data_IF_657695315434
#
_entry.id   IF_657695315434
#
_cell.length_a   1.000
_cell.length_b   1.000
_cell.length_c   1.000
_cell.angle_alpha   90.00
_cell.angle_beta   90.00
_cell.angle_gamma   90.00
#
_symmetry.space_group_name_H-M   'P 1'
#
loop_
_entity.id
_entity.type
_entity.pdbx_description
1 polymer ?
#
# COMPACT_ATOMS: atom_id res chain seq x y z
N UNK A 1 -26.11 -23.01 4.07
CA UNK A 1 -26.27 -21.27 3.84
C UNK A 1 -25.23 -20.94 2.77
N UNK A 2 -25.34 -20.60 1.84
CA UNK A 2 -23.97 -19.85 1.84
C UNK A 2 -24.25 -18.23 1.63
N UNK A 3 -23.55 -17.66 1.57
CA UNK A 3 -23.04 -15.93 2.26
C UNK A 3 -22.99 -15.42 1.12
N UNK A 4 -24.08 -14.80 0.40
CA UNK A 4 -23.49 -14.54 -0.88
C UNK A 4 -22.53 -12.88 -0.98
N UNK A 5 -21.10 -12.53 -1.12
CA UNK A 5 -19.96 -11.69 -0.50
C UNK A 5 -20.80 -10.37 -0.83
N UNK A 6 -21.40 -9.50 -0.99
CA UNK A 6 -22.09 -8.04 -0.78
C UNK A 6 -21.39 -7.22 0.11
N UNK A 7 -21.61 -6.11 -0.01
CA UNK A 7 -21.42 -4.52 0.03
C UNK A 7 -20.93 -4.59 1.53
N UNK A 8 -20.03 -4.37 2.30
CA UNK A 8 -19.57 -4.33 3.08
C UNK A 8 -18.06 -3.15 2.70
N UNK A 9 -18.72 -1.98 2.48
CA UNK A 9 -17.72 -0.99 2.33
C UNK A 9 -16.80 -0.75 3.38
N UNK A 10 -15.28 -0.72 3.36
CA UNK A 10 -14.81 -0.95 4.83
C UNK A 10 -14.75 0.22 5.57
N UNK A 11 -14.70 0.17 7.16
CA UNK A 11 -14.53 1.60 7.64
C UNK A 11 -13.22 1.89 7.63
N UNK A 12 -12.35 1.27 7.39
CA UNK A 12 -11.06 2.17 6.81
C UNK A 12 -11.01 2.97 5.64
N UNK A 13 -11.76 2.36 4.68
CA UNK A 13 -11.88 2.84 3.59
C UNK A 13 -12.96 4.35 3.42
N UNK A 14 -14.12 4.08 4.18
CA UNK A 14 -14.99 5.49 4.53
C UNK A 14 -13.95 6.15 5.50
N UNK A 15 -13.70 5.72 6.64
CA UNK A 15 -12.75 6.88 7.09
C UNK A 15 -11.92 7.68 6.22
N UNK A 16 -11.01 6.77 5.20
CA UNK A 16 -10.19 7.74 4.32
C UNK A 16 -10.85 8.46 3.51
N UNK A 17 -12.37 8.51 2.76
CA UNK A 17 -12.83 8.86 2.14
C UNK A 17 -13.46 10.35 2.81
N UNK A 18 -13.84 10.13 4.06
CA UNK A 18 -14.17 11.46 4.81
C UNK A 18 -13.05 12.51 5.09
N UNK A 19 -11.75 11.64 4.94
CA UNK A 19 -10.72 12.83 5.33
C UNK A 19 -10.27 13.35 3.85
N UNK A 20 -10.19 12.52 2.93
CA UNK A 20 -10.38 13.26 1.53
C UNK A 20 -11.16 13.94 0.71
N UNK A 21 -12.50 13.95 1.50
CA UNK A 21 -13.58 14.72 0.97
C UNK A 21 -12.97 16.05 1.34
N UNK A 22 -12.84 16.09 2.80
CA UNK A 22 -12.45 16.87 3.82
C UNK A 22 -11.31 18.05 3.32
N UNK A 23 -10.20 17.21 2.28
CA UNK A 23 -9.20 18.10 1.84
C UNK A 23 -9.09 18.73 0.60
N UNK A 24 -9.74 17.66 -0.62
CA UNK A 24 -10.32 17.66 -1.72
C UNK A 24 -11.32 18.34 -2.14
N UNK A 25 -12.19 18.12 -1.33
CA UNK A 25 -13.67 18.50 -1.42
C UNK A 25 -14.70 17.85 -2.16
N UNK A 26 -16.22 18.02 -2.54
CA UNK A 26 -16.98 16.96 -2.58
C UNK A 26 -16.82 15.78 -3.44
N UNK A 27 -16.48 14.61 -2.61
CA UNK A 27 -16.44 13.36 -3.63
C UNK A 27 -17.71 12.46 -3.39
N UNK A 28 -17.65 11.39 -4.10
CA UNK A 28 -19.12 10.73 -4.13
C UNK A 28 -17.76 8.43 -3.76
N UNK A 29 -18.48 8.41 -2.93
CA UNK A 29 -18.25 6.99 -2.72
C UNK A 29 -18.65 5.74 -3.34
N UNK A 30 -18.34 4.51 -3.29
CA UNK A 30 -18.84 3.76 -4.04
C UNK A 30 -19.53 3.79 -5.04
N UNK A 31 -18.94 4.58 -5.92
CA UNK A 31 -19.34 5.20 -7.54
C UNK A 31 -19.68 3.86 -8.40
N UNK A 32 -20.79 4.04 -9.26
CA UNK A 32 -21.11 2.55 -10.11
C UNK A 32 -20.72 3.78 -11.78
N UNK A 33 -19.87 2.90 -12.08
CA UNK A 33 -19.62 3.08 -13.69
C UNK A 33 -19.88 2.39 -14.31
N UNK A 34 -20.44 2.04 -15.99
CA UNK A 34 -20.10 1.41 -16.80
C UNK A 34 -19.18 1.31 -17.60
N UNK A 35 -17.89 0.62 -17.74
CA UNK A 35 -16.76 0.32 -17.96
C UNK A 35 -16.56 -0.55 -19.23
N UNK A 36 -17.19 0.11 -20.62
CA UNK A 36 -17.37 -1.18 -21.77
C UNK A 36 -18.59 -2.02 -21.53
N UNK A 37 -18.50 -3.18 -21.60
CA UNK A 37 -19.69 -3.82 -20.95
C UNK A 37 -19.56 -4.30 -19.94
N UNK A 38 -18.87 -4.16 -18.35
CA UNK A 38 -18.38 -4.16 -17.15
C UNK A 38 -19.28 -2.92 -16.34
N UNK A 39 -20.40 -3.08 -15.74
CA UNK A 39 -20.24 -2.15 -14.42
C UNK A 39 -19.47 -2.91 -13.57
N UNK A 40 -18.52 -1.93 -12.86
CA UNK A 40 -17.70 -1.74 -11.86
C UNK A 40 -17.89 -0.49 -11.00
N UNK A 41 -17.49 -0.74 -9.42
CA UNK A 41 -17.32 -0.18 -8.21
C UNK A 41 -16.03 0.68 -8.19
N UNK A 42 -15.81 1.75 -8.36
CA UNK A 42 -15.25 2.64 -7.60
C UNK A 42 -15.41 2.97 -6.27
N UNK A 43 -14.27 2.58 -5.43
CA UNK A 43 -14.28 3.18 -4.04
C UNK A 43 -14.55 4.48 -3.42
N UNK A 44 -13.45 5.58 -4.29
CA UNK A 44 -13.77 6.70 -3.92
C UNK A 44 -13.72 7.24 -5.15
N UNK A 45 -14.48 8.67 -5.63
CA UNK A 45 -14.02 9.55 -7.00
C UNK A 45 -14.28 11.01 -6.37
N UNK A 46 -13.46 11.60 -7.00
CA UNK A 46 -13.39 13.25 -6.46
C UNK A 46 -13.48 13.88 -8.20
N UNK A 47 -14.37 14.58 -8.34
CA UNK A 47 -14.41 15.25 -9.16
C UNK A 47 -13.34 16.52 -9.41
N UNK A 48 -12.11 17.09 -10.24
CA UNK A 48 -11.14 17.48 -10.44
C UNK A 48 -11.76 19.06 -11.27
N UNK A 49 -12.53 18.75 -12.80
CA UNK A 49 -13.17 19.40 -13.25
C UNK A 49 -14.03 18.72 -13.86
N UNK A 50 -14.99 19.63 -15.09
CA UNK A 50 -16.22 19.07 -15.28
C UNK A 50 -15.63 17.76 -16.26
N UNK A 51 -14.55 17.52 -16.40
CA UNK A 51 -14.12 16.01 -17.96
C UNK A 51 -13.27 15.62 -17.30
N UNK A 52 -12.45 15.79 -15.83
CA UNK A 52 -11.20 15.01 -15.45
C UNK A 52 -11.56 14.86 -14.08
N UNK A 53 -11.43 13.35 -13.45
CA UNK A 53 -11.73 12.98 -11.91
C UNK A 53 -10.66 12.22 -11.23
N UNK A 54 -9.86 12.43 -10.05
CA UNK A 54 -9.03 11.95 -9.20
C UNK A 54 -10.02 10.08 -8.63
N UNK A 55 -9.95 9.33 -8.65
CA UNK A 55 -10.41 8.11 -8.69
C UNK A 55 -9.31 7.27 -7.32
N UNK A 56 -9.30 7.07 -6.28
CA UNK A 56 -8.96 6.40 -5.38
C UNK A 56 -9.36 5.54 -4.57
N UNK A 57 -8.56 4.48 -4.76
CA UNK A 57 -8.95 3.12 -4.41
C UNK A 57 -8.30 2.52 -3.33
N UNK A 58 -8.95 1.55 -2.18
CA UNK A 58 -8.32 0.57 -0.75
C UNK A 58 -7.80 -0.62 -1.27
N UNK A 59 -6.74 -1.06 -1.69
CA UNK A 59 -6.21 -2.68 -1.88
C UNK A 59 -5.55 -2.96 -0.25
N UNK A 60 -6.80 -3.42 0.53
CA UNK A 60 -6.41 -4.10 1.33
C UNK A 60 -5.49 -5.60 0.91
N UNK A 61 -4.73 -6.02 1.84
CA UNK A 61 -3.91 -6.66 1.05
C UNK A 61 -4.44 -8.06 1.53
N UNK A 62 -5.30 -8.63 2.55
CA UNK A 62 -5.69 -9.18 2.41
C UNK A 62 -7.00 -9.96 1.04
N UNK A 63 -7.18 -9.29 0.21
CA UNK A 63 -8.26 -9.21 -1.04
C UNK A 63 -7.32 -9.44 -1.95
N UNK A 64 -6.02 -8.55 -2.29
CA UNK A 64 -5.49 -8.24 -4.00
C UNK A 64 -4.31 -8.91 -4.03
N UNK A 65 -4.21 -9.68 -2.82
CA UNK A 65 -2.26 -10.73 -3.25
C UNK A 65 -3.03 -11.60 -4.36
N UNK A 66 -2.16 -11.80 -5.08
CA UNK A 66 -2.39 -12.66 -6.24
C UNK A 66 -3.96 -11.73 -7.32
N UNK A 67 -3.99 -10.59 -7.21
CA UNK A 67 -4.87 -10.24 -7.84
C UNK A 67 -4.23 -8.94 -9.27
N UNK A 68 -3.16 -8.75 -8.78
CA UNK A 68 -2.61 -7.24 -9.57
C UNK A 68 -2.96 -7.61 -10.91
N UNK A 69 -2.52 -8.55 -11.85
CA UNK A 69 -3.49 -8.09 -13.08
C UNK A 69 -4.82 -8.02 -13.95
N UNK A 70 -5.48 -8.01 -12.43
CA UNK A 70 -6.89 -8.04 -12.50
C UNK A 70 -7.22 -6.09 -12.11
N UNK A 71 -5.96 -5.67 -11.13
CA UNK A 71 -6.55 -4.50 -10.32
C UNK A 71 -5.83 -3.66 -11.59
N UNK A 72 -4.93 -4.20 -12.07
CA UNK A 72 -4.29 -3.27 -13.55
C UNK A 72 -4.88 -3.22 -14.57
N UNK A 73 -5.79 -4.25 -14.92
CA UNK A 73 -7.32 -4.69 -15.75
C UNK A 73 -8.35 -3.18 -15.17
N UNK A 74 -8.15 -3.00 -14.15
CA UNK A 74 -8.84 -2.06 -13.91
C UNK A 74 -8.91 -0.83 -13.79
N UNK A 75 -7.30 -0.57 -13.17
CA UNK A 75 -7.29 0.84 -13.26
C UNK A 75 -6.75 2.05 -14.48
N UNK A 76 -6.33 0.45 -15.62
CA UNK A 76 -6.27 1.24 -17.27
C UNK A 76 -8.18 1.79 -17.75
N UNK A 77 -8.93 0.23 -17.48
CA UNK A 77 -10.21 1.02 -17.62
C UNK A 77 -10.82 2.00 -16.75
N UNK A 78 -10.84 2.26 -15.83
CA UNK A 78 -10.82 3.53 -14.66
C UNK A 78 -9.70 5.01 -15.29
N UNK A 79 -8.44 4.71 -16.15
CA UNK A 79 -8.33 5.81 -16.62
C UNK A 79 -8.56 6.50 -18.08
N UNK A 80 -9.01 5.31 -18.33
CA UNK A 80 -9.20 5.54 -20.27
C UNK A 80 -10.27 6.16 -20.10
N UNK A 81 -11.13 6.61 -18.99
CA UNK A 81 -12.11 7.33 -18.81
C UNK A 81 -14.15 6.79 -18.89
N UNK A 82 -14.86 7.78 -19.11
CA UNK A 82 -16.44 7.32 -19.33
C UNK A 82 -16.86 8.61 -20.02
N UNK A 83 -18.49 8.84 -19.91
CA UNK A 83 -18.75 9.80 -20.78
C UNK A 83 -18.86 11.62 -19.59
N UNK A 84 -18.89 11.45 -18.34
CA UNK A 84 -18.85 12.83 -17.64
C UNK A 84 -17.21 13.04 -17.88
N UNK A 85 -16.08 12.11 -17.37
CA UNK A 85 -14.99 12.29 -16.80
C UNK A 85 -13.61 11.38 -17.97
N UNK A 86 -13.40 12.16 -18.70
CA UNK A 86 -12.40 11.53 -20.04
C UNK A 86 -10.93 11.45 -19.39
N UNK A 87 -10.44 11.98 -18.85
CA UNK A 87 -9.08 12.58 -18.16
C UNK A 87 -9.08 12.03 -16.72
N UNK A 88 -9.15 10.56 -16.23
CA UNK A 88 -8.77 10.22 -15.12
C UNK A 88 -7.71 10.12 -14.44
N UNK A 89 -7.34 10.52 -13.27
CA UNK A 89 -5.88 10.21 -12.78
C UNK A 89 -6.72 8.94 -11.68
N UNK A 90 -5.88 7.35 -11.70
CA UNK A 90 -6.14 6.57 -10.82
C UNK A 90 -5.17 6.52 -9.53
N UNK A 91 -5.70 6.62 -8.64
CA UNK A 91 -4.20 6.15 -7.60
C UNK A 91 -5.06 4.95 -6.57
N UNK A 92 -4.13 3.96 -6.85
CA UNK A 92 -4.29 2.57 -5.71
C UNK A 92 -3.79 2.80 -4.53
N UNK A 93 -4.24 2.45 -3.18
CA UNK A 93 -3.54 2.76 -1.53
C UNK A 93 -3.17 1.25 -1.38
N UNK A 94 -1.92 0.78 -1.70
CA UNK A 94 -1.83 -0.41 -1.68
C UNK A 94 -1.20 -1.42 -0.67
N UNK A 95 -1.60 -1.47 0.13
CA UNK A 95 -1.44 -2.29 1.47
C UNK A 95 -0.25 -2.81 1.58
N UNK A 96 0.64 -3.18 2.11
CA UNK A 96 2.09 -4.09 2.35
C UNK A 96 1.61 -5.85 2.66
N UNK A 97 2.25 -6.67 1.65
CA UNK A 97 3.02 -6.34 0.43
C UNK A 97 2.62 -6.26 -0.52
N UNK A 98 1.59 -5.85 -0.93
CA UNK A 98 1.23 -5.09 -2.44
C UNK A 98 2.17 -4.49 -2.85
N UNK A 99 2.71 -4.50 -4.10
CA UNK A 99 3.84 -3.63 -4.94
C UNK A 99 2.65 -3.02 -5.62
N UNK A 100 3.57 -1.73 -6.13
CA UNK A 100 2.38 -0.56 -6.86
C UNK A 100 2.60 -1.29 -8.28
N UNK A 101 1.33 -0.70 -8.60
CA UNK A 101 1.02 -1.43 -10.26
C UNK A 101 1.08 -0.23 -11.68
N UNK A 102 0.98 1.24 -10.84
CA UNK A 102 1.27 2.57 -11.58
C UNK A 102 2.35 3.40 -10.74
N UNK A 103 3.05 3.97 -11.33
CA UNK A 103 3.81 5.18 -10.78
C UNK A 103 2.88 5.91 -10.08
N UNK A 104 1.48 5.98 -9.97
CA UNK A 104 0.91 7.19 -8.75
C UNK A 104 -0.23 6.26 -7.86
N UNK A 105 0.53 5.06 -7.97
CA UNK A 105 0.23 4.11 -6.61
C UNK A 105 0.88 4.32 -5.28
N UNK A 106 0.34 4.31 -4.07
CA UNK A 106 0.68 4.97 -3.27
C UNK A 106 1.14 3.28 -1.89
N UNK A 107 2.08 3.06 -1.49
CA UNK A 107 2.62 1.72 -0.89
C UNK A 107 2.17 2.17 0.58
N UNK A 108 0.79 1.56 1.43
CA UNK A 108 0.99 1.90 2.80
C UNK A 108 1.36 0.76 3.99
N UNK A 109 2.03 0.47 5.30
CA UNK A 109 1.81 -0.10 6.07
C UNK A 109 1.01 -0.99 6.39
N UNK A 110 1.40 -2.44 6.98
CA UNK A 110 0.26 -3.20 7.22
C UNK A 110 -0.49 -2.45 8.09
N UNK A 111 -1.79 -2.81 8.24
CA UNK A 111 -3.40 -2.28 9.61
C UNK A 111 -2.74 -0.91 9.37
N UNK A 112 -3.26 0.11 8.05
CA UNK A 112 -2.32 1.56 8.23
C UNK A 112 -3.95 1.94 8.81
N UNK A 113 -3.36 3.67 9.53
CA UNK A 113 -4.76 4.59 9.99
C UNK A 113 -4.84 5.26 8.57
N UNK A 114 -6.80 5.38 8.22
CA UNK A 114 -7.29 6.27 7.48
C UNK A 114 -6.14 7.36 7.17
N UNK A 115 -5.76 8.40 8.24
CA UNK A 115 -4.80 9.22 8.53
C UNK A 115 -3.79 9.19 8.04
N UNK A 116 -2.63 7.85 8.20
CA UNK A 116 -1.71 7.37 7.24
C UNK A 116 -1.90 7.17 5.57
N UNK A 117 -2.99 6.31 4.96
CA UNK A 117 -3.21 6.64 3.80
C UNK A 117 -3.71 7.23 3.44
N UNK A 118 -4.65 8.89 3.74
CA UNK A 118 -5.25 9.75 3.36
C UNK A 118 -3.73 10.82 3.16
N UNK A 119 -2.65 11.07 4.24
CA UNK A 119 -1.66 11.90 4.10
C UNK A 119 -0.60 11.22 3.34
N UNK A 120 -0.08 10.20 2.99
CA UNK A 120 0.47 9.06 1.83
C UNK A 120 0.23 9.59 0.03
N UNK A 121 -1.09 9.50 0.42
CA UNK A 121 -1.63 9.89 -0.84
C UNK A 121 -1.58 11.10 -1.25
N UNK A 122 -1.98 11.95 -0.25
CA UNK A 122 -2.31 13.54 -0.99
C UNK A 122 -0.94 14.46 -1.02
N UNK A 123 0.34 13.80 -0.17
CA UNK A 123 1.71 14.21 -0.52
C UNK A 123 2.01 13.32 -1.97
N UNK A 124 1.66 12.09 -2.05
CA UNK A 124 2.28 11.45 -3.42
C UNK A 124 1.16 12.38 -4.60
N UNK A 125 0.62 12.47 -4.32
CA UNK A 125 -0.60 13.63 -5.44
C UNK A 125 -0.08 14.84 -5.83
N UNK A 126 1.12 15.49 -4.22
CA UNK A 126 1.52 16.72 -4.80
C UNK A 126 2.69 16.83 -5.57
N UNK A 127 3.61 15.52 -5.18
CA UNK A 127 5.01 15.76 -5.84
C UNK A 127 4.60 15.27 -7.39
N UNK A 128 3.59 14.21 -7.91
CA UNK A 128 3.48 13.36 -8.88
C UNK A 128 2.56 14.47 -9.76
N UNK A 129 1.90 15.00 -9.44
CA UNK A 129 1.00 15.85 -10.34
C UNK A 129 0.77 17.45 -9.57
N UNK A 130 1.23 18.54 -8.92
CA UNK A 130 0.70 19.67 -8.66
C UNK A 130 -0.23 20.03 -9.20
N UNK A 131 -0.12 20.47 -10.23
CA UNK A 131 -0.92 21.31 -11.35
C UNK A 131 -2.40 20.47 -11.40
N UNK A 132 -2.56 19.59 -11.40
CA UNK A 132 -3.63 18.68 -11.39
C UNK A 132 -4.82 19.40 -10.03
N UNK A 133 -4.07 20.45 -9.12
CA UNK A 133 -4.75 20.57 -7.95
C UNK A 133 -4.98 22.11 -6.98
N UNK A 134 -4.34 22.75 -8.35
CA UNK A 134 -3.59 24.10 -8.28
C UNK A 134 -5.05 24.99 -6.68
N UNK A 135 -6.17 25.06 -6.67
CA UNK A 135 -6.89 25.82 -5.61
C UNK A 135 -6.65 25.05 -4.83
N UNK A 136 -6.82 23.47 -4.67
CA UNK A 136 -6.79 22.34 -3.43
C UNK A 136 -5.09 22.44 -2.97
N UNK A 137 -4.00 22.82 -3.31
CA UNK A 137 -2.96 22.49 -3.16
C UNK A 137 -2.40 23.07 -1.29
N UNK A 138 -2.47 24.85 -1.34
CA UNK A 138 -3.25 24.90 -0.05
C UNK A 138 -3.96 23.83 1.11
N UNK A 139 -5.17 23.99 0.44
CA UNK A 139 -5.93 22.88 1.10
C UNK A 139 -5.05 21.50 1.71
N UNK A 140 -4.12 20.72 0.73
CA UNK A 140 -3.77 19.37 0.87
C UNK A 140 -2.34 19.94 1.98
N UNK A 141 -1.57 21.42 1.63
CA UNK A 141 -0.63 21.47 2.41
C UNK A 141 -1.09 21.71 4.12
N UNK A 142 -1.84 22.64 4.38
CA UNK A 142 -2.20 22.92 5.80
C UNK A 142 -2.77 21.84 6.31
N UNK A 143 -3.53 20.50 5.76
CA UNK A 143 -3.89 19.11 6.49
C UNK A 143 -2.51 18.89 6.49
N UNK A 144 -1.53 18.48 5.54
CA UNK A 144 -0.36 17.97 5.98
C UNK A 144 0.30 18.28 6.84
N UNK A 145 0.05 19.80 7.22
CA UNK A 145 0.73 20.69 8.33
C UNK A 145 0.14 20.49 9.59
N UNK A 146 -0.90 20.33 9.73
CA UNK A 146 -1.90 20.21 10.81
C UNK A 146 -1.59 19.27 11.58
N UNK A 147 -1.13 17.68 10.78
CA UNK A 147 -0.93 16.79 11.43
C UNK A 147 0.08 16.60 12.88
N UNK A 148 -0.63 16.12 13.82
CA UNK A 148 0.55 16.65 15.22
C UNK A 148 1.28 15.16 15.23
N UNK A 149 2.01 14.48 14.49
CA UNK A 149 2.98 14.01 14.12
C UNK A 149 3.74 14.21 12.75
N UNK A 150 4.72 14.54 12.77
CA UNK A 150 5.52 14.40 11.20
C UNK A 150 5.36 12.69 10.56
N UNK A 151 5.47 13.05 9.26
CA UNK A 151 5.59 11.38 8.48
C UNK A 151 7.36 11.14 8.73
N UNK A 152 7.30 9.97 8.88
CA UNK A 152 8.64 9.21 9.17
C UNK A 152 8.99 8.75 7.81
N UNK A 153 10.16 8.53 7.58
CA UNK A 153 10.85 8.20 6.34
C UNK A 153 10.64 6.81 6.12
N UNK A 154 10.31 6.04 7.33
CA UNK A 154 10.02 3.90 7.07
C UNK A 154 7.82 4.19 6.68
N UNK A 155 7.66 5.69 6.67
CA UNK A 155 6.11 5.35 6.31
C UNK A 155 6.12 5.45 4.60
N UNK A 156 7.20 6.59 3.89
CA UNK A 156 7.00 7.00 2.80
C UNK A 156 7.70 6.11 2.05
N UNK A 157 6.83 5.13 1.28
CA UNK A 157 7.55 4.14 0.48
C UNK A 157 8.50 4.79 -1.08
N UNK A 158 7.76 5.97 -1.24
CA UNK A 158 8.29 7.15 -2.49
C UNK A 158 10.03 7.60 -2.03
N UNK A 159 10.56 7.37 -2.85
CA UNK A 159 12.07 8.35 -2.56
C UNK A 159 11.83 9.55 -3.34
N UNK A 160 11.08 9.88 -4.39
CA UNK A 160 10.58 10.81 -4.60
C UNK A 160 9.74 11.78 -3.84
N UNK A 161 8.92 11.63 -3.25
CA UNK A 161 8.39 11.71 -1.95
C UNK A 161 8.97 12.54 -1.04
N UNK A 162 10.05 11.51 -0.34
CA UNK A 162 10.87 11.62 0.66
C UNK A 162 11.84 12.94 -0.03
N UNK A 163 12.44 13.59 -1.33
CA UNK A 163 13.33 14.44 -1.42
C UNK A 163 12.05 15.57 -1.79
N UNK A 164 11.31 15.54 -2.32
CA UNK A 164 10.38 16.68 -2.62
C UNK A 164 9.71 17.07 -1.30
N UNK A 165 9.25 16.27 -0.38
CA UNK A 165 9.49 16.79 1.29
C UNK A 165 9.51 17.90 1.68
N UNK A 166 11.13 18.15 1.47
CA UNK A 166 12.03 19.34 1.65
C UNK A 166 12.08 20.50 1.18
N UNK A 167 10.85 20.67 0.03
CA UNK A 167 10.55 21.65 -1.31
C UNK A 167 9.59 22.08 -0.50
N UNK A 168 8.28 21.21 -0.35
CA UNK A 168 6.78 21.50 -0.09
C UNK A 168 6.57 21.17 1.49
N UNK A 169 7.25 20.55 2.13
CA UNK A 169 6.59 20.66 3.39
C UNK A 169 7.50 21.79 4.81
N UNK A 170 6.85 22.42 5.38
CA UNK A 170 7.48 22.92 6.30
C UNK A 170 9.02 21.97 6.88
N UNK A 171 9.90 22.53 7.38
CA UNK A 171 11.00 21.56 7.96
C UNK A 171 10.63 20.41 9.38
N UNK A 172 9.91 21.08 9.88
CA UNK A 172 9.53 21.19 11.76
C UNK A 172 8.05 19.32 10.59
N UNK A 173 7.67 19.41 10.16
CA UNK A 173 6.54 18.20 9.42
C UNK A 173 7.71 16.91 8.91
N UNK A 174 8.93 16.76 8.99
CA UNK A 174 9.40 15.80 9.25
C UNK A 174 10.48 15.61 9.87
N UNK A 175 10.64 14.14 10.02
CA UNK A 175 11.68 13.38 10.47
C UNK A 175 12.20 13.07 10.13
N UNK A 176 13.73 13.18 9.80
CA UNK A 176 14.61 12.38 9.28
C UNK A 176 14.84 11.06 10.68
N UNK A 177 15.18 10.06 9.53
CA UNK A 177 14.69 8.21 10.31
C UNK A 177 15.24 8.41 11.55
N UNK A 178 13.95 8.17 12.54
CA UNK A 178 13.94 8.42 13.85
C UNK A 178 15.59 6.80 14.24
N UNK A 179 16.42 7.22 14.06
CA UNK A 179 17.70 5.64 13.93
C UNK A 179 18.03 5.19 15.07
N UNK A 180 16.47 3.65 15.01
CA UNK A 180 16.19 2.99 15.59
C UNK A 180 16.72 2.93 16.96
N UNK A 181 16.38 3.67 18.02
CA UNK A 181 17.22 3.38 19.05
C UNK A 181 17.30 2.37 19.90
N UNK A 182 18.46 1.70 20.34
CA UNK A 182 18.73 0.15 20.37
C UNK A 182 17.46 -0.37 21.79
N UNK A 183 16.47 -0.25 21.47
CA UNK A 183 15.53 -0.42 22.61
C UNK A 183 14.64 -2.03 22.14
N UNK A 184 15.19 -2.37 21.42
CA UNK A 184 15.01 -4.17 21.54
C UNK A 184 16.93 -4.37 21.58
N UNK A 185 17.25 -4.73 22.21
CA UNK A 185 18.29 -5.86 22.44
C UNK A 185 17.44 -6.70 22.40
N UNK A 186 16.76 -7.55 21.92
CA UNK A 186 16.48 -9.04 21.82
C UNK A 186 17.66 -9.58 22.77
N UNK A 187 17.37 -10.72 24.12
CA UNK A 187 18.60 -11.40 24.58
C UNK A 187 18.95 -12.36 23.19
N UNK A 188 20.30 -12.06 23.58
CA UNK A 188 20.83 -13.17 22.48
C UNK A 188 20.69 -14.70 23.89
N UNK A 189 20.16 -15.65 23.14
CA UNK A 189 19.50 -16.59 23.42
C UNK A 189 21.04 -17.28 23.09
N UNK A 190 22.42 -17.43 23.65
CA UNK A 190 23.27 -18.37 23.76
C UNK A 190 22.91 -19.70 23.85
N UNK A 191 22.18 -20.84 22.76
CA UNK A 191 22.12 -21.96 22.89
C UNK A 191 23.62 -22.57 22.56
N UNK A 192 23.92 -22.96 23.82
CA UNK A 192 25.33 -23.77 24.35
C UNK A 192 25.21 -25.08 23.35
N UNK A 193 26.07 -25.04 22.45
CA UNK A 193 26.28 -25.95 21.09
C UNK A 193 27.20 -26.96 22.36
N UNK A 194 25.91 -28.26 23.02
CA UNK A 194 26.70 -29.19 23.13
C UNK A 194 27.70 -30.19 22.55
N UNK A 195 29.12 -29.46 22.45
CA UNK A 195 29.97 -30.95 21.75
C UNK A 195 29.69 -32.23 21.31
N UNK A 196 29.62 -32.50 20.37
CA UNK A 196 29.19 -33.77 19.74
C UNK A 196 30.19 -34.87 20.44
N UNK A 197 29.34 -35.85 21.28
CA UNK A 197 30.35 -37.02 21.67
C UNK A 197 31.28 -37.61 20.90
N UNK A 198 32.39 -37.80 22.38
CA UNK A 198 33.43 -38.30 20.77
C UNK A 198 33.22 -39.87 20.40
N UNK A 199 32.78 -40.35 18.98
CA UNK A 199 32.80 -41.57 18.60
C UNK A 199 33.75 -42.79 18.53
N UNK A 200 33.91 -43.55 20.03
CA UNK A 200 34.95 -44.26 19.35
C UNK A 200 35.10 -45.32 18.46
N UNK A 201 36.35 -45.24 18.23
CA UNK A 201 36.93 -46.13 16.57
C UNK A 201 36.35 -47.64 16.44
N UNK A 202 35.78 -47.97 15.39
CA UNK A 202 35.35 -49.23 14.30
C UNK A 202 36.77 -50.16 15.20
N UNK A 203 35.24 -51.26 15.51
CA UNK A 203 35.88 -52.57 15.80
C UNK A 203 35.70 -53.42 14.59
N UNK A 204 36.93 -53.58 14.00
CA UNK A 204 37.01 -54.81 13.03
C UNK A 204 36.40 -56.13 13.42
N UNK A 205 35.30 -56.29 12.61
CA UNK A 205 35.14 -57.89 12.46
C UNK A 205 34.44 -58.06 10.98
N UNK A 206 34.69 -58.84 10.20
CA UNK A 206 34.48 -59.62 9.11
C UNK A 206 33.21 -61.00 9.42
N UNK A 207 32.59 -61.18 8.77
CA UNK A 207 32.32 -62.38 8.35
C UNK A 207 31.70 -62.28 6.83
N UNK A 208 31.65 -63.59 5.91
CA UNK A 208 31.59 -63.57 4.59
C UNK A 208 30.41 -64.89 4.35
N UNK A 209 29.61 -64.22 3.79
CA UNK A 209 28.71 -65.33 2.91
C UNK A 209 27.65 -64.39 1.56
N UNK A 210 27.21 -64.37 0.68
CA UNK A 210 27.42 -65.58 -0.76
C UNK A 210 25.43 -66.03 -0.15
N UNK A 211 24.38 -66.37 -0.91
CA UNK A 211 24.26 -66.28 -2.91
C UNK A 211 23.27 -66.45 -2.59
N UNK A 212 22.25 -66.10 -3.94
CA UNK A 212 22.39 -65.88 -5.50
C UNK A 212 21.58 -65.00 -5.80
N UNK A 213 21.62 -64.18 -7.21
CA UNK A 213 20.52 -63.17 -7.94
C UNK A 213 19.58 -64.41 -8.75
N UNK A 214 18.51 -63.79 -8.43
CA UNK A 214 17.70 -63.65 -10.16
C UNK A 214 16.11 -63.13 -9.55
N UNK A 215 15.59 -62.92 -11.01
CA UNK A 215 13.92 -62.71 -11.26
C UNK A 215 13.20 -61.43 -10.40
#
# INVERSE_FOLDING_TARGET
MRLTGNRATSKLEADIFTLLDYVLGPGIQDFQVQLGNRRRRIDMLFPLTDTSALIVEYDGAHWHLSQEATDWEKSRAMSAGWDQYRNNIVVRIREHPLDPLEYLDVCVPRRPSPLICTRLTLFHLLHAGPRLFDERVKRIVDFLGASPRPLARDEVNCDDCWNEANHVMPPDLLVPTLRRQRRRADPVIEHAVEPPDEVPPRGFQADIQQEIPGL
#
